data_IF_514238404858
#
_entry.id   IF_514238404858
#
_cell.length_a   1.000
_cell.length_b   1.000
_cell.length_c   1.000
_cell.angle_alpha   90.00
_cell.angle_beta   90.00
_cell.angle_gamma   90.00
#
_symmetry.space_group_name_H-M   'P 1'
#
loop_
_entity.id
_entity.type
_entity.pdbx_description
1 polymer ?
#
# COMPACT_ATOMS: atom_id res chain seq x y z
N UNK A 1 -6.96 17.98 10.58
CA UNK A 1 -6.34 16.48 10.65
C UNK A 1 -5.18 16.68 11.54
N UNK A 2 -5.15 15.38 12.39
CA UNK A 2 -3.73 15.54 13.51
C UNK A 2 -2.73 15.14 12.85
N UNK A 3 -1.52 16.01 12.67
CA UNK A 3 -0.31 16.22 12.57
C UNK A 3 0.48 14.95 12.57
N UNK A 4 -0.11 14.43 13.57
CA UNK A 4 1.10 13.46 13.83
C UNK A 4 0.35 12.28 12.98
N UNK A 5 -0.80 11.96 12.41
CA UNK A 5 -0.96 10.50 11.45
C UNK A 5 -0.10 10.88 10.03
N UNK A 6 0.46 11.86 10.14
CA UNK A 6 1.66 11.73 8.52
C UNK A 6 2.79 12.00 8.48
N UNK A 7 3.16 11.61 10.51
CA UNK A 7 4.44 11.01 10.82
C UNK A 7 4.60 9.56 10.42
N UNK A 8 5.68 9.11 9.77
CA UNK A 8 6.09 7.71 9.47
C UNK A 8 6.47 7.19 10.49
N UNK A 9 6.96 7.31 11.66
CA UNK A 9 7.16 6.30 12.84
C UNK A 9 5.96 7.12 13.95
N UNK A 10 5.29 7.69 14.03
CA UNK A 10 4.51 8.76 15.35
C UNK A 10 2.50 8.25 14.95
N UNK A 11 2.68 7.85 13.62
CA UNK A 11 1.37 8.29 13.65
C UNK A 11 0.34 7.15 14.00
N UNK A 12 0.69 6.45 14.91
CA UNK A 12 0.06 5.23 16.10
C UNK A 12 -0.09 5.69 17.10
N UNK A 13 0.59 6.68 16.97
CA UNK A 13 0.49 7.39 18.73
C UNK A 13 -0.80 8.19 19.07
N UNK A 14 -1.33 8.60 17.63
CA UNK A 14 -2.24 9.30 17.85
C UNK A 14 -3.59 8.83 18.85
N UNK A 15 -4.42 9.74 19.10
CA UNK A 15 -4.89 9.21 20.23
C UNK A 15 -6.31 7.87 19.82
N UNK A 16 -6.37 8.30 18.60
CA UNK A 16 -7.65 7.64 17.69
C UNK A 16 -7.21 6.12 17.55
N UNK A 17 -5.45 5.74 17.79
CA UNK A 17 -5.14 4.32 17.50
C UNK A 17 -4.79 3.91 19.09
N UNK A 18 -4.90 4.45 20.01
CA UNK A 18 -4.35 3.93 21.37
C UNK A 18 -5.28 3.21 21.70
N UNK A 19 -6.68 2.83 21.28
CA UNK A 19 -7.49 1.73 21.74
C UNK A 19 -7.52 1.05 20.64
N UNK A 20 -6.73 -0.08 21.03
CA UNK A 20 -6.58 -1.58 20.00
C UNK A 20 -5.04 -2.17 20.03
N UNK A 21 -5.22 -2.98 18.59
CA UNK A 21 -3.44 -3.45 18.46
C UNK A 21 -2.55 -2.94 17.14
N UNK A 22 -3.33 -1.54 16.66
CA UNK A 22 -2.91 -0.89 15.47
C UNK A 22 -1.06 -0.57 16.06
N UNK A 23 -0.47 -0.42 16.91
CA UNK A 23 0.67 -0.27 16.92
C UNK A 23 2.06 -1.71 16.95
N UNK A 24 1.10 -2.63 17.79
CA UNK A 24 1.85 -4.04 17.63
C UNK A 24 1.55 -4.87 16.27
N UNK A 25 0.05 -4.61 15.47
CA UNK A 25 0.43 -4.83 13.96
C UNK A 25 0.91 -3.96 13.04
N UNK A 26 1.63 -2.99 13.27
CA UNK A 26 2.41 -2.53 12.39
C UNK A 26 3.68 -2.17 12.72
N UNK A 27 3.88 -2.38 13.83
CA UNK A 27 5.55 -3.52 14.23
C UNK A 27 5.70 -4.90 13.65
N UNK A 28 4.56 -5.39 13.69
CA UNK A 28 4.64 -7.02 12.89
C UNK A 28 4.79 -6.76 11.84
N UNK A 29 3.86 -5.88 11.12
CA UNK A 29 4.30 -5.73 9.47
C UNK A 29 5.27 -5.51 9.44
N UNK A 30 5.91 -4.67 9.55
CA UNK A 30 7.21 -3.88 9.64
C UNK A 30 8.73 -5.24 9.58
N UNK A 31 8.42 -6.13 10.63
CA UNK A 31 9.32 -6.63 11.19
C UNK A 31 8.86 -7.93 9.87
N UNK A 32 7.82 -8.28 9.81
CA UNK A 32 7.72 -9.36 8.72
C UNK A 32 8.11 -8.94 7.55
N UNK A 33 8.32 -7.64 6.73
CA UNK A 33 8.28 -7.51 5.58
C UNK A 33 10.55 -7.16 5.28
N UNK A 34 10.67 -6.80 6.89
CA UNK A 34 12.08 -7.00 6.67
C UNK A 34 12.66 -8.14 6.29
N UNK A 35 11.88 -9.16 7.31
CA UNK A 35 12.47 -10.63 7.62
C UNK A 35 11.74 -11.45 6.10
N UNK A 36 11.15 -10.91 5.26
CA UNK A 36 10.98 -11.46 3.83
C UNK A 36 12.04 -11.25 3.16
N UNK A 37 12.13 -9.53 3.08
CA UNK A 37 13.39 -8.95 2.06
C UNK A 37 14.70 -9.64 2.51
N UNK A 38 14.85 -9.76 4.01
CA UNK A 38 16.40 -10.43 4.35
C UNK A 38 16.25 -11.62 3.83
N UNK A 39 15.60 -12.59 3.83
CA UNK A 39 15.78 -14.00 2.43
C UNK A 39 16.14 -13.79 1.36
N UNK A 40 15.88 -12.58 0.94
CA UNK A 40 16.73 -12.11 -0.42
C UNK A 40 18.33 -11.11 -0.47
N UNK A 41 18.69 -11.15 0.85
CA UNK A 41 20.04 -10.27 0.82
C UNK A 41 19.84 -9.02 1.07
N UNK A 42 18.64 -8.48 1.38
CA UNK A 42 17.96 -7.26 1.13
C UNK A 42 17.58 -7.22 3.14
N UNK A 43 18.83 -6.16 3.62
CA UNK A 43 19.13 -5.57 5.16
C UNK A 43 18.50 -4.56 5.47
N UNK A 44 17.37 -4.12 5.84
CA UNK A 44 17.11 -3.02 6.27
C UNK A 44 18.02 -1.79 7.11
N UNK A 45 18.73 -0.44 6.62
CA UNK A 45 19.20 0.36 7.09
C UNK A 45 18.54 1.71 6.90
N UNK A 46 18.04 1.99 7.81
CA UNK A 46 17.54 3.46 7.58
C UNK A 46 15.69 3.66 6.81
N UNK A 47 15.94 4.42 6.20
CA UNK A 47 15.42 4.71 5.12
C UNK A 47 15.71 3.62 3.62
N UNK A 48 16.48 2.66 3.89
CA UNK A 48 16.93 1.85 2.76
C UNK A 48 17.04 0.79 3.21
N UNK A 49 17.73 -0.02 2.03
CA UNK A 49 17.77 -1.62 2.18
C UNK A 49 19.51 -1.73 1.97
N UNK A 50 20.17 -2.37 2.57
CA UNK A 50 21.47 -2.92 2.22
C UNK A 50 21.56 -4.14 1.62
N UNK A 51 22.21 -4.71 -0.09
CA UNK A 51 22.14 -5.38 -0.46
C UNK A 51 23.47 -5.48 -1.15
N UNK A 52 24.32 -6.63 -0.81
CA UNK A 52 25.86 -6.98 -1.43
C UNK A 52 25.52 -7.58 -2.93
N UNK A 53 24.34 -8.57 -2.46
CA UNK A 53 24.71 -9.51 -3.84
C UNK A 53 23.02 -9.26 -4.61
N UNK A 54 22.77 -8.03 -5.59
CA UNK A 54 21.54 -7.73 -5.74
C UNK A 54 20.89 -9.19 -7.02
N UNK A 55 19.88 -10.02 -6.63
CA UNK A 55 19.30 -10.66 -7.64
C UNK A 55 17.87 -10.37 -8.35
N UNK A 56 17.82 -10.31 -9.73
CA UNK A 56 16.71 -10.79 -10.47
C UNK A 56 15.06 -11.06 -10.01
N UNK A 57 14.98 -11.32 -8.92
CA UNK A 57 13.88 -11.94 -8.13
C UNK A 57 12.51 -10.83 -8.11
N UNK A 58 11.80 -11.99 -8.71
CA UNK A 58 10.30 -11.07 -8.50
C UNK A 58 9.37 -12.23 -7.24
N UNK A 59 9.18 -11.05 -6.22
CA UNK A 59 8.25 -11.55 -5.05
C UNK A 59 6.60 -11.27 -5.10
N UNK A 60 5.48 -11.95 -5.16
CA UNK A 60 4.54 -11.53 -5.37
C UNK A 60 3.42 -12.03 -3.60
N UNK A 61 3.04 -10.65 -3.66
CA UNK A 61 2.15 -11.12 -2.27
C UNK A 61 0.75 -10.46 -2.59
N UNK A 62 -0.16 -11.80 -2.72
CA UNK A 62 -1.60 -11.50 -2.49
C UNK A 62 -2.24 -11.23 -0.85
N UNK A 63 -3.32 -9.64 -0.90
CA UNK A 63 -3.34 -9.39 0.10
C UNK A 63 -4.30 -8.36 -0.30
N UNK A 64 -4.67 -7.61 1.10
CA UNK A 64 -5.77 -6.76 1.22
C UNK A 64 -5.56 -5.31 1.12
N UNK A 65 -6.11 -4.47 0.77
CA UNK A 65 -5.85 -2.85 0.47
C UNK A 65 -5.26 -1.74 2.20
N UNK A 66 -5.64 -2.46 2.94
CA UNK A 66 -4.75 -2.10 3.79
C UNK A 66 -3.63 -2.93 4.76
N UNK A 67 -3.50 -3.54 4.27
CA UNK A 67 -2.00 -4.16 4.68
C UNK A 67 -1.26 -3.96 3.70
N UNK A 68 -1.74 -4.02 2.38
CA UNK A 68 -0.85 -3.33 1.40
C UNK A 68 -0.18 -2.42 1.45
N UNK A 69 -1.24 -0.93 1.90
CA UNK A 69 -0.76 0.07 2.18
C UNK A 69 -0.11 0.09 2.98
N UNK A 70 0.13 -0.42 4.11
CA UNK A 70 1.10 -0.95 5.22
C UNK A 70 2.46 -1.11 5.08
N UNK A 71 1.98 -2.16 4.26
CA UNK A 71 3.70 -2.74 3.65
C UNK A 71 4.29 -1.78 2.64
N UNK A 72 3.81 -0.69 2.02
CA UNK A 72 4.15 -0.14 0.69
C UNK A 72 4.44 1.34 1.44
N UNK A 73 3.57 1.83 2.73
CA UNK A 73 4.51 2.71 3.30
C UNK A 73 5.64 1.91 3.82
N UNK A 74 5.86 0.93 5.14
CA UNK A 74 7.00 0.64 4.84
C UNK A 74 8.25 0.73 4.27
N UNK A 75 7.76 0.45 2.90
CA UNK A 75 8.86 0.03 2.08
C UNK A 75 9.13 1.38 1.66
N UNK A 76 7.99 2.81 1.63
CA UNK A 76 8.54 4.13 0.51
C UNK A 76 9.18 4.90 1.63
N UNK A 77 9.17 4.72 3.06
CA UNK A 77 8.96 5.43 4.53
C UNK A 77 8.07 6.34 4.56
N UNK A 78 7.10 5.93 4.05
CA UNK A 78 5.93 6.95 4.55
C UNK A 78 4.65 6.50 5.05
N UNK A 79 4.10 7.42 5.98
CA UNK A 79 2.78 7.11 7.17
C UNK A 79 2.33 6.23 6.03
N UNK A 80 1.07 5.14 6.32
CA UNK A 80 0.61 4.25 5.89
C UNK A 80 -0.66 5.23 5.96
N UNK A 81 -1.10 6.27 6.31
CA UNK A 81 -2.46 6.72 6.31
C UNK A 81 -2.36 7.75 5.46
N UNK A 82 -1.47 8.18 4.88
CA UNK A 82 -1.50 9.09 3.66
C UNK A 82 -2.04 8.23 2.26
N UNK A 83 -1.57 6.80 2.70
CA UNK A 83 -1.77 5.91 1.46
C UNK A 83 -3.45 5.05 1.54
N UNK A 84 -3.40 5.05 2.44
CA UNK A 84 -5.18 5.03 3.09
C UNK A 84 -6.23 5.93 2.52
N UNK A 85 -5.89 7.14 2.98
CA UNK A 85 -6.70 8.21 2.48
C UNK A 85 -6.45 8.67 1.27
N UNK A 86 -5.30 8.60 0.57
CA UNK A 86 -4.83 8.93 -0.72
C UNK A 86 -4.92 8.05 -2.05
N UNK A 87 -5.11 6.45 -2.11
CA UNK A 87 -5.35 6.05 -2.71
C UNK A 87 -6.54 4.69 -2.76
N UNK A 88 -7.20 4.99 -3.44
CA UNK A 88 -7.76 3.33 -3.57
C UNK A 88 -7.37 2.17 -4.92
N UNK A 89 -7.31 0.84 -4.58
CA UNK A 89 -7.20 0.12 -5.45
C UNK A 89 -8.23 -1.06 -5.79
N UNK A 90 -8.82 -1.44 -6.99
CA UNK A 90 -9.64 -2.10 -6.70
C UNK A 90 -9.47 -3.79 -6.47
N UNK A 91 -10.29 -4.34 -6.35
CA UNK A 91 -10.00 -6.23 -6.22
C UNK A 91 -9.41 -6.59 -7.17
N UNK A 92 -8.34 -7.28 -7.29
CA UNK A 92 -7.86 -7.97 -8.45
C UNK A 92 -7.46 -7.23 -8.93
N UNK A 93 -6.69 -5.69 -8.71
CA UNK A 93 -5.79 -5.08 -8.73
C UNK A 93 -4.03 -5.30 -8.57
N UNK A 94 -3.00 -5.05 -9.40
CA UNK A 94 -1.62 -5.05 -9.19
C UNK A 94 -1.16 -3.85 -8.91
N UNK A 95 -0.37 -4.20 -7.72
CA UNK A 95 1.00 -2.43 -7.36
C UNK A 95 1.90 -3.20 -7.86
N UNK A 96 2.67 -2.72 -8.27
CA UNK A 96 4.12 -2.81 -9.04
C UNK A 96 5.11 -1.95 -8.20
N UNK A 97 6.17 -2.19 -7.35
CA UNK A 97 6.91 -2.02 -6.69
C UNK A 97 8.54 -2.37 -7.08
N UNK A 98 9.30 -1.99 -7.61
CA UNK A 98 10.90 -1.95 -7.99
C UNK A 98 11.52 -1.52 -7.22
N UNK A 99 13.12 -2.46 -7.15
CA UNK A 99 14.25 -1.90 -5.97
C UNK A 99 15.06 -0.93 -7.22
N UNK A 100 15.64 0.04 -6.82
CA UNK A 100 16.66 1.40 -7.44
C UNK A 100 17.66 1.00 -6.82
N UNK A 101 19.02 0.89 -7.45
CA UNK A 101 20.46 0.86 -6.91
C UNK A 101 21.11 1.85 -7.20
N UNK A 102 21.28 3.32 -7.01
CA UNK A 102 21.97 4.54 -7.44
C UNK A 102 23.38 4.21 -6.96
N UNK A 103 23.51 3.85 -5.68
CA UNK A 103 24.73 3.74 -4.83
C UNK A 103 25.08 2.40 -4.57
N UNK A 104 26.16 1.53 -4.95
CA UNK A 104 26.48 0.60 -5.41
C UNK A 104 26.04 -0.31 -3.62
N UNK A 105 25.09 -1.27 -3.77
CA UNK A 105 24.58 -1.54 -2.56
C UNK A 105 23.84 -1.22 -1.56
N UNK A 106 23.02 0.31 -1.93
CA UNK A 106 21.93 0.72 -1.55
C UNK A 106 20.78 0.41 -1.96
N UNK A 107 19.75 0.25 -1.77
CA UNK A 107 18.81 -0.34 -2.68
C UNK A 107 17.29 0.75 -1.70
N UNK A 108 17.14 1.37 -2.51
CA UNK A 108 15.13 2.12 -2.30
C UNK A 108 14.66 1.28 -2.95
N UNK A 109 12.96 1.50 -2.76
CA UNK A 109 11.64 0.63 -3.49
C UNK A 109 11.34 1.93 -4.17
N UNK A 110 10.92 1.82 -5.29
CA UNK A 110 10.10 2.74 -5.90
C UNK A 110 8.23 2.20 -6.77
N UNK A 111 7.40 2.90 -6.38
CA UNK A 111 6.74 2.44 -6.92
C UNK A 111 6.21 2.62 -8.30
N UNK A 112 5.92 1.62 -9.38
CA UNK A 112 6.20 2.01 -10.41
C UNK A 112 4.55 1.91 -11.21
N UNK A 113 3.73 1.37 -10.42
CA UNK A 113 2.10 0.97 -10.57
C UNK A 113 1.77 0.69 -9.19
N UNK A 114 0.21 1.61 -9.21
CA UNK A 114 -0.67 1.60 -7.95
C UNK A 114 -2.29 0.99 -8.71
N UNK A 115 -2.86 -0.15 -8.54
CA UNK A 115 -4.05 -0.35 -8.69
C UNK A 115 -4.54 -0.70 -10.11
N UNK A 116 -3.14 -1.44 -10.77
CA UNK A 116 -3.36 -1.79 -12.42
C UNK A 116 -4.22 -2.79 -12.69
N UNK A 117 -4.96 -2.05 -13.43
CA UNK A 117 -6.14 -3.55 -14.05
C UNK A 117 -6.19 -3.83 -15.58
N UNK A 118 -4.95 -3.72 -16.00
CA UNK A 118 -4.78 -4.21 -17.39
C UNK A 118 -4.72 -5.53 -18.20
N UNK A 119 -4.90 -6.49 -17.00
CA UNK A 119 -4.81 -7.94 -17.17
C UNK A 119 -6.70 -8.16 -17.37
N UNK A 120 -7.58 -7.67 -16.37
CA UNK A 120 -9.12 -7.54 -16.72
C UNK A 120 -9.31 -6.75 -17.75
N UNK A 121 -9.00 -5.90 -18.22
CA UNK A 121 -9.63 -5.46 -19.53
C UNK A 121 -8.58 -6.27 -20.48
N UNK A 122 -7.46 -6.79 -20.66
CA UNK A 122 -7.09 -7.78 -21.78
C UNK A 122 -7.68 -9.32 -22.07
N UNK A 123 -8.63 -9.22 -20.81
CA UNK A 123 -9.81 -10.67 -20.83
C UNK A 123 -11.10 -10.63 -20.70
N UNK A 124 -11.23 -9.38 -21.19
CA UNK A 124 -12.96 -8.26 -21.47
C UNK A 124 -13.80 -8.75 -20.12
N UNK A 125 -13.06 -8.64 -18.87
CA UNK A 125 -13.41 -8.90 -17.48
C UNK A 125 -13.74 -7.82 -16.88
N UNK A 126 -14.93 -7.37 -16.07
CA UNK A 126 -15.18 -6.32 -15.22
C UNK A 126 -14.58 -6.57 -14.06
N UNK A 127 -14.21 -4.85 -13.87
CA UNK A 127 -13.35 -4.89 -12.41
C UNK A 127 -14.61 -4.44 -11.25
N UNK A 128 -14.31 -4.94 -9.96
CA UNK A 128 -14.77 -4.79 -9.28
C UNK A 128 -14.99 -3.12 -8.63
N UNK A 129 -16.09 -2.68 -8.21
CA UNK A 129 -16.77 -1.24 -7.88
C UNK A 129 -16.43 -1.41 -6.39
N UNK A 130 -16.58 -2.84 -5.26
CA UNK A 130 -16.44 -2.87 -4.25
C UNK A 130 -15.92 -1.90 -3.20
N UNK A 131 -14.62 -1.53 -3.76
CA UNK A 131 -13.44 -0.64 -2.78
C UNK A 131 -13.70 0.91 -3.28
N UNK A 132 -14.79 1.50 -4.23
CA UNK A 132 -15.81 2.43 -4.05
C UNK A 132 -16.65 2.99 -2.90
N UNK A 133 -16.01 4.15 -2.07
CA UNK A 133 -17.40 4.26 -0.98
C UNK A 133 -18.28 5.78 -1.79
N UNK A 134 -19.77 5.55 -1.37
CA UNK A 134 -20.43 6.69 -1.92
C UNK A 134 -20.29 7.98 -1.32
N UNK A 135 -20.39 9.06 -1.46
CA UNK A 135 -20.33 10.14 -1.17
C UNK A 135 -21.17 10.51 -0.14
N UNK A 136 -20.62 10.93 1.31
CA UNK A 136 -21.88 10.55 2.40
C UNK A 136 -22.93 12.39 2.54
N UNK A 137 -21.73 13.07 1.70
CA UNK A 137 -22.85 14.16 1.18
C UNK A 137 -23.88 14.92 0.41
N UNK A 138 -24.00 13.62 -0.73
CA UNK A 138 -24.78 14.00 -1.57
C UNK A 138 -26.17 13.34 -1.13
N UNK A 139 -26.04 13.06 -0.14
CA UNK A 139 -27.69 12.48 0.43
C UNK A 139 -28.27 11.22 -0.21
N UNK A 140 -27.30 10.33 -0.70
CA UNK A 140 -27.72 8.95 -1.07
C UNK A 140 -27.28 8.10 0.28
N UNK A 141 -28.36 7.05 0.43
CA UNK A 141 -27.97 6.04 1.57
C UNK A 141 -26.21 5.47 1.16
N UNK A 142 -25.72 4.78 1.94
CA UNK A 142 -24.29 4.35 1.99
C UNK A 142 -24.69 2.53 1.45
N UNK A 143 -26.00 2.33 1.02
CA UNK A 143 -26.10 1.00 0.75
C UNK A 143 -26.66 1.55 -1.26
N UNK A 144 -26.74 2.68 -1.10
CA UNK A 144 -26.98 2.76 -3.09
C UNK A 144 -25.68 2.85 -4.19
N UNK A 145 -25.84 2.06 -4.92
CA UNK A 145 -25.13 1.80 -5.25
C UNK A 145 -24.25 2.62 -6.12
N UNK A 146 -22.98 3.43 -6.32
CA UNK A 146 -21.91 4.28 -6.99
C UNK A 146 -22.92 4.39 -8.60
N UNK A 147 -22.94 6.03 -8.89
CA UNK A 147 -23.32 5.90 -10.02
C UNK A 147 -22.18 5.79 -11.01
N UNK A 148 -21.10 5.27 -11.08
CA UNK A 148 -20.19 5.14 -11.67
C UNK A 148 -20.21 4.89 -12.98
N UNK A 149 -20.97 4.63 -13.33
CA UNK A 149 -21.39 4.50 -15.24
C UNK A 149 -21.84 5.91 -15.47
N UNK A 150 -22.48 6.77 -14.62
CA UNK A 150 -22.86 8.11 -14.90
C UNK A 150 -21.49 8.81 -15.13
N UNK A 151 -20.60 8.42 -14.23
CA UNK A 151 -18.52 9.33 -15.18
C UNK A 151 -18.10 8.43 -15.89
N UNK A 152 -18.45 7.83 -16.64
CA UNK A 152 -17.66 7.05 -17.73
C UNK A 152 -16.80 5.89 -17.13
N UNK A 153 -16.66 5.69 -15.92
CA UNK A 153 -16.07 4.43 -15.65
C UNK A 153 -16.86 3.02 -15.75
N UNK A 154 -16.36 2.47 -17.06
CA UNK A 154 -16.89 1.28 -17.38
C UNK A 154 -15.45 0.61 -17.21
#
# INVERSE_FOLDING_TARGET
GHPLLYDVNHWMEDELFRVGTVDAIWRETQAGMDALLARYGMIRDGHLYRCENNQPDTIVLFCHFGIMMACIGHLLGVSPMLLWHGFCTQPSSVTTLVTEERVKGEVVFRCMQSGDLSHLYAADEPYSTAALFPECYTGRDSTDPPEWDALGYR
#
